data_IF_685807094934
#
_entry.id   IF_685807094934
#
_cell.length_a   1.000
_cell.length_b   1.000
_cell.length_c   1.000
_cell.angle_alpha   90.00
_cell.angle_beta   90.00
_cell.angle_gamma   90.00
#
_symmetry.space_group_name_H-M   'P 1'
#
loop_
_entity.id
_entity.type
_entity.pdbx_description
1 polymer ?
#
# COMPACT_ATOMS: atom_id res chain seq x y z
N UNK A 1 12.75 19.34 -27.80
CA UNK A 1 13.14 18.72 -26.49
C UNK A 1 13.70 19.23 -25.40
N UNK A 2 13.11 20.12 -24.98
CA UNK A 2 13.07 20.87 -23.83
C UNK A 2 12.31 20.51 -22.46
N UNK A 3 11.26 19.40 -22.87
CA UNK A 3 10.21 19.56 -21.55
C UNK A 3 10.63 18.13 -20.65
N UNK A 4 11.43 17.28 -21.20
CA UNK A 4 11.51 15.96 -20.74
C UNK A 4 12.63 16.11 -19.17
N UNK A 5 12.47 17.34 -18.97
CA UNK A 5 13.36 17.24 -17.55
C UNK A 5 12.64 18.52 -16.22
N UNK A 6 11.33 18.24 -16.55
CA UNK A 6 10.65 19.41 -15.55
C UNK A 6 9.69 17.88 -14.56
N UNK A 7 9.93 18.54 -13.25
CA UNK A 7 9.29 17.40 -12.03
C UNK A 7 7.49 17.46 -12.66
N UNK A 8 6.87 16.08 -12.62
CA UNK A 8 5.90 15.77 -12.91
C UNK A 8 4.87 15.38 -11.93
N UNK A 9 4.40 14.95 -11.41
CA UNK A 9 3.43 13.96 -10.71
C UNK A 9 2.71 12.75 -11.52
N UNK A 10 2.74 11.81 -11.02
CA UNK A 10 1.87 10.82 -12.35
C UNK A 10 0.60 10.09 -10.83
N UNK A 11 0.02 10.46 -11.23
CA UNK A 11 -1.55 9.82 -10.43
C UNK A 11 -2.23 8.66 -10.59
N UNK A 12 -2.36 7.65 -9.96
CA UNK A 12 -2.31 6.66 -10.62
C UNK A 12 -2.96 5.49 -9.42
N UNK A 13 -3.90 4.59 -9.96
CA UNK A 13 -4.58 3.59 -8.68
C UNK A 13 -4.79 2.12 -9.79
N UNK A 14 -4.69 1.25 -8.90
CA UNK A 14 -5.12 -0.11 -9.56
C UNK A 14 -6.77 -0.64 -9.05
N UNK A 15 -7.13 -1.25 -10.08
CA UNK A 15 -8.41 -2.04 -9.46
C UNK A 15 -7.38 -3.64 -9.47
N UNK A 16 -7.83 -4.15 -8.53
CA UNK A 16 -7.40 -5.68 -8.40
C UNK A 16 -8.55 -6.53 -7.77
N UNK A 17 -7.76 -8.46 -8.24
CA UNK A 17 -8.56 -9.25 -8.07
C UNK A 17 -9.07 -9.34 -6.35
N UNK A 18 -8.63 -8.76 -5.46
CA UNK A 18 -8.64 -8.88 -3.91
C UNK A 18 -7.80 -7.73 -3.36
N UNK A 19 -7.74 -8.10 -1.80
CA UNK A 19 -7.35 -7.25 -1.25
C UNK A 19 -5.81 -7.16 -0.78
N UNK A 20 -4.91 -8.46 -0.70
CA UNK A 20 -3.77 -8.69 -0.62
C UNK A 20 -2.68 -8.63 -1.52
N UNK A 21 -2.31 -7.46 -1.77
CA UNK A 21 -1.33 -7.08 -3.08
C UNK A 21 -0.15 -8.11 -2.92
N UNK A 22 0.21 -8.90 -1.66
CA UNK A 22 1.39 -10.23 -2.35
C UNK A 22 0.59 -11.25 -3.03
N UNK A 23 -0.51 -11.61 -2.89
CA UNK A 23 -1.33 -12.27 -3.41
C UNK A 23 -2.19 -12.40 -4.42
N UNK A 24 -2.86 -11.44 -4.36
CA UNK A 24 -3.87 -10.76 -5.64
C UNK A 24 -3.38 -10.43 -6.77
N UNK A 25 -3.93 -10.00 -7.61
CA UNK A 25 -3.40 -10.01 -9.10
C UNK A 25 -4.37 -8.27 -9.50
N UNK A 26 -3.55 -7.97 -10.14
CA UNK A 26 -4.29 -6.20 -10.54
C UNK A 26 -5.59 -7.26 -12.10
N UNK A 27 -6.14 -6.05 -11.95
CA UNK A 27 -7.16 -6.05 -12.90
C UNK A 27 -7.55 -5.45 -13.73
N UNK A 28 -7.14 -4.10 -13.35
CA UNK A 28 -7.20 -2.86 -13.90
C UNK A 28 -6.28 -1.72 -13.64
N UNK A 29 -5.44 -1.05 -13.90
CA UNK A 29 -4.88 0.01 -14.25
C UNK A 29 -5.02 1.62 -14.44
N UNK A 30 -5.08 2.48 -14.04
CA UNK A 30 -5.61 3.87 -14.09
C UNK A 30 -4.16 4.88 -13.96
N UNK A 31 -3.47 5.43 -15.08
CA UNK A 31 -2.52 6.64 -14.61
C UNK A 31 -2.75 7.88 -15.48
N UNK A 32 -2.18 9.10 -14.98
CA UNK A 32 -2.11 10.05 -15.34
C UNK A 32 -1.20 11.20 -14.72
N UNK A 33 -0.51 11.65 -16.01
CA UNK A 33 0.56 12.24 -16.27
C UNK A 33 -0.19 13.62 -15.05
N UNK A 34 0.74 14.73 -14.89
CA UNK A 34 0.35 16.10 -14.48
C UNK A 34 1.05 16.78 -14.32
N UNK A 35 1.39 18.48 -14.45
CA UNK A 35 2.58 19.35 -14.31
C UNK A 35 2.37 19.58 -12.87
N UNK A 36 3.46 20.56 -11.89
CA UNK A 36 2.99 21.04 -10.71
C UNK A 36 1.33 21.62 -10.46
N UNK A 37 0.73 21.87 -11.40
CA UNK A 37 -0.47 22.92 -10.70
C UNK A 37 -1.12 21.78 -10.67
N UNK A 38 -1.33 20.41 -11.39
CA UNK A 38 -2.00 18.71 -11.44
C UNK A 38 -2.89 18.89 -12.83
N UNK A 39 -2.51 20.30 -13.99
CA UNK A 39 -2.69 20.45 -15.15
C UNK A 39 -2.71 18.41 -15.26
N UNK A 40 -3.44 17.89 -16.39
CA UNK A 40 -3.38 16.95 -17.19
C UNK A 40 -2.03 16.98 -18.38
N UNK A 41 -1.29 16.67 -18.53
CA UNK A 41 -0.37 16.70 -19.60
C UNK A 41 -0.40 14.88 -20.06
N UNK A 42 -0.22 15.28 -21.37
CA UNK A 42 0.08 13.62 -22.32
C UNK A 42 -1.63 13.00 -22.50
N UNK A 43 -1.53 11.32 -22.72
CA UNK A 43 -2.38 10.63 -22.63
C UNK A 43 -2.82 9.79 -21.61
N UNK A 44 -4.05 10.03 -20.89
CA UNK A 44 -4.03 8.48 -19.69
C UNK A 44 -4.01 7.65 -20.11
N UNK A 45 -3.32 6.72 -19.09
CA UNK A 45 -3.12 5.39 -19.27
C UNK A 45 -4.25 4.42 -18.85
N UNK A 46 -4.98 3.77 -19.60
CA UNK A 46 -6.21 3.14 -18.70
C UNK A 46 -5.68 1.35 -19.28
N UNK A 47 -5.70 0.29 -18.63
CA UNK A 47 -5.29 -1.11 -18.89
C UNK A 47 -5.95 -2.27 -17.91
N UNK A 48 -6.21 -3.16 -18.94
CA UNK A 48 -6.64 -4.54 -17.87
C UNK A 48 -5.74 -5.44 -18.15
N UNK A 49 -5.44 -5.91 -17.18
CA UNK A 49 -4.51 -7.49 -16.74
C UNK A 49 -5.30 -8.45 -16.92
N UNK A 50 -4.93 -9.56 -17.78
CA UNK A 50 -5.12 -11.13 -18.01
C UNK A 50 -5.02 -11.88 -16.42
N UNK A 51 -5.83 -12.22 -16.09
CA UNK A 51 -5.57 -13.81 -15.07
C UNK A 51 -4.77 -14.73 -15.21
N UNK A 52 -3.84 -15.44 -14.92
CA UNK A 52 -3.21 -16.29 -14.78
C UNK A 52 -4.04 -17.15 -14.74
N UNK A 53 -3.34 -18.60 -15.09
CA UNK A 53 -4.77 -20.04 -14.64
C UNK A 53 -4.42 -20.62 -13.73
N UNK A 54 -3.45 -20.11 -12.83
CA UNK A 54 -3.07 -20.71 -11.40
C UNK A 54 -3.78 -19.51 -10.18
N UNK A 55 -4.71 -19.02 -10.71
CA UNK A 55 -5.46 -17.90 -9.81
C UNK A 55 -6.77 -18.05 -9.63
N UNK A 56 -7.60 -18.07 -8.78
CA UNK A 56 -9.18 -17.58 -8.48
C UNK A 56 -9.18 -16.25 -7.99
N UNK A 57 -10.03 -15.28 -8.96
CA UNK A 57 -10.07 -13.77 -8.24
C UNK A 57 -11.64 -13.95 -7.48
N UNK A 58 -11.18 -13.00 -6.46
CA UNK A 58 -12.31 -12.85 -5.42
C UNK A 58 -13.54 -12.40 -6.05
N UNK A 59 -14.96 -13.24 -6.06
CA UNK A 59 -15.98 -12.76 -6.47
C UNK A 59 -16.62 -11.33 -6.00
N UNK A 60 -16.04 -10.94 -4.79
CA UNK A 60 -16.27 -9.64 -3.93
C UNK A 60 -15.50 -8.65 -4.83
N UNK A 61 -14.17 -8.65 -5.10
CA UNK A 61 -13.51 -7.64 -5.65
C UNK A 61 -14.52 -7.86 -6.98
N UNK A 62 -14.74 -8.90 -7.96
CA UNK A 62 -15.60 -8.49 -9.29
C UNK A 62 -16.42 -8.00 -8.98
N UNK A 63 -17.69 -8.13 -8.33
CA UNK A 63 -18.68 -7.54 -7.23
C UNK A 63 -18.28 -5.48 -7.28
N UNK A 64 -17.38 -5.27 -6.54
CA UNK A 64 -16.85 -4.04 -6.02
C UNK A 64 -16.61 -3.40 -7.61
N UNK A 65 -15.44 -3.50 -8.16
CA UNK A 65 -15.08 -3.17 -9.21
C UNK A 65 -16.16 -3.31 -10.32
N UNK A 66 -17.17 -4.22 -10.31
CA UNK A 66 -17.71 -4.19 -11.93
C UNK A 66 -16.84 -5.39 -12.71
N UNK A 67 -15.69 -5.23 -12.69
CA UNK A 67 -14.76 -5.69 -13.89
C UNK A 67 -14.99 -7.40 -13.60
N UNK A 68 -15.34 -7.95 -15.03
CA UNK A 68 -15.44 -9.27 -15.03
C UNK A 68 -14.23 -10.29 -15.71
N UNK A 69 -14.12 -11.10 -14.93
CA UNK A 69 -12.85 -12.24 -15.84
C UNK A 69 -12.44 -12.46 -16.90
N UNK A 70 -13.82 -12.22 -18.33
CA UNK A 70 -13.76 -12.24 -19.32
C UNK A 70 -13.37 -10.94 -19.53
N UNK A 71 -14.18 -9.94 -19.57
CA UNK A 71 -13.28 -8.46 -19.84
C UNK A 71 -11.89 -8.13 -19.36
N UNK A 72 -11.28 -8.75 -18.94
CA UNK A 72 -9.51 -8.63 -18.43
C UNK A 72 -9.51 -9.86 -18.93
N UNK A 73 -9.74 -10.47 -19.62
CA UNK A 73 -9.01 -11.94 -20.34
C UNK A 73 -9.29 -11.34 -22.19
N UNK A 74 -10.25 -10.26 -22.22
CA UNK A 74 -10.29 -9.82 -23.69
C UNK A 74 -9.74 -8.66 -23.99
N UNK A 75 -9.41 -7.64 -22.92
CA UNK A 75 -9.24 -6.58 -23.15
C UNK A 75 -8.00 -6.32 -22.48
N UNK A 76 -7.42 -7.10 -21.91
CA UNK A 76 -6.06 -6.78 -21.23
C UNK A 76 -4.64 -7.54 -21.58
N UNK A 77 -3.89 -6.86 -21.24
CA UNK A 77 -2.45 -7.40 -21.35
C UNK A 77 -2.16 -8.27 -20.34
N UNK A 78 -0.74 -9.11 -21.19
CA UNK A 78 -0.49 -10.34 -20.12
C UNK A 78 0.39 -9.20 -19.09
N UNK A 79 0.26 -10.04 -17.76
CA UNK A 79 1.10 -9.52 -16.82
C UNK A 79 2.21 -8.84 -17.28
N UNK A 80 3.48 -9.65 -18.12
CA UNK A 80 5.28 -8.47 -18.44
C UNK A 80 4.38 -7.27 -18.56
N UNK A 81 3.35 -7.73 -19.73
CA UNK A 81 3.51 -6.63 -20.98
C UNK A 81 2.50 -5.10 -19.94
N UNK A 82 2.28 -5.52 -19.13
CA UNK A 82 1.36 -4.75 -18.17
C UNK A 82 1.73 -3.49 -17.43
N UNK A 83 2.71 -4.85 -16.57
CA UNK A 83 3.63 -3.75 -15.61
C UNK A 83 4.88 -3.09 -16.18
N UNK A 84 5.15 -3.69 -17.69
CA UNK A 84 6.21 -2.69 -18.25
C UNK A 84 6.40 -1.30 -18.81
N UNK A 85 4.74 -1.55 -19.56
CA UNK A 85 4.28 0.12 -19.55
C UNK A 85 3.84 1.10 -18.28
N UNK A 86 3.51 0.39 -17.53
CA UNK A 86 3.18 0.85 -15.92
C UNK A 86 4.92 1.28 -15.18
N UNK A 87 5.77 0.29 -15.37
CA UNK A 87 7.01 0.83 -14.65
C UNK A 87 7.86 2.19 -15.93
N UNK A 88 7.76 1.89 -17.46
CA UNK A 88 8.28 3.13 -17.75
C UNK A 88 7.34 4.14 -17.42
N UNK A 89 6.47 4.38 -17.50
CA UNK A 89 5.74 5.67 -16.49
C UNK A 89 6.04 6.09 -14.96
N UNK A 90 6.38 5.07 -14.51
CA UNK A 90 6.79 5.39 -12.87
C UNK A 90 7.96 5.68 -12.96
N UNK A 91 9.04 5.47 -14.15
CA UNK A 91 10.37 5.47 -13.80
C UNK A 91 11.48 6.80 -14.66
N UNK A 92 10.18 7.64 -15.23
CA UNK A 92 10.58 8.68 -15.94
C UNK A 92 11.04 9.35 -14.81
N UNK A 93 11.87 10.59 -15.51
CA UNK A 93 13.03 11.28 -14.40
C UNK A 93 11.78 12.32 -13.54
N UNK A 94 12.31 12.77 -12.25
CA UNK A 94 11.60 13.68 -11.59
C UNK A 94 10.25 13.53 -11.81
N UNK A 95 9.84 12.17 -11.83
CA UNK A 95 8.26 11.79 -11.19
C UNK A 95 7.80 11.47 -9.67
N UNK A 96 6.78 12.46 -9.31
CA UNK A 96 6.32 12.02 -7.99
C UNK A 96 5.43 11.69 -8.25
N UNK A 97 5.40 10.19 -7.77
CA UNK A 97 3.99 8.89 -7.80
C UNK A 97 2.70 9.47 -7.10
N UNK A 98 1.72 9.17 -7.40
CA UNK A 98 0.88 9.77 -6.03
C UNK A 98 -0.47 9.14 -6.06
N UNK A 99 -1.23 8.89 -5.30
CA UNK A 99 -2.12 8.09 -5.28
C UNK A 99 -3.20 8.41 -3.93
N UNK A 100 -4.17 7.62 -4.10
CA UNK A 100 -5.44 7.98 -2.78
C UNK A 100 -4.86 6.07 -1.44
N UNK A 101 -4.29 6.47 -0.41
CA UNK A 101 -3.56 5.56 -0.13
C UNK A 101 -2.99 4.65 -0.59
N UNK A 102 -2.10 5.01 -2.10
CA UNK A 102 -1.26 4.16 -2.70
C UNK A 102 -0.40 3.68 -1.67
N UNK A 103 0.84 4.39 -0.90
CA UNK A 103 2.05 4.21 -0.48
C UNK A 103 1.61 2.66 0.05
N UNK A 104 0.21 1.58 0.93
CA UNK A 104 0.24 0.96 1.10
C UNK A 104 -1.08 -0.50 1.01
N UNK A 105 -1.03 0.60 -0.73
CA UNK A 105 -1.51 -0.69 -1.53
C UNK A 105 -0.99 -1.17 -2.99
N UNK A 106 -1.42 0.65 -3.47
CA UNK A 106 -1.17 0.15 -4.79
C UNK A 106 0.27 0.24 -5.43
N UNK A 107 1.19 0.65 -4.42
CA UNK A 107 2.94 0.43 -4.17
C UNK A 107 3.00 -0.77 -4.14
N UNK A 108 2.47 -1.43 -2.85
CA UNK A 108 2.87 -2.91 -3.03
C UNK A 108 2.39 -3.87 -4.18
N UNK A 109 1.37 -3.72 -4.74
CA UNK A 109 0.44 -3.88 -5.90
C UNK A 109 1.84 -3.70 -7.36
N UNK A 110 2.52 -3.45 -7.56
CA UNK A 110 3.15 -2.13 -8.17
C UNK A 110 4.32 -3.61 -7.62
N UNK A 111 5.00 -3.34 -6.59
CA UNK A 111 6.46 -3.85 -6.49
C UNK A 111 6.41 -5.38 -6.67
N UNK A 112 5.29 -5.95 -6.18
CA UNK A 112 4.95 -7.90 -6.19
C UNK A 112 4.68 -8.31 -8.22
N UNK A 113 3.76 -7.19 -8.58
CA UNK A 113 3.97 -7.02 -9.77
C UNK A 113 5.32 -6.87 -10.69
N UNK A 114 6.04 -6.51 -10.49
CA UNK A 114 7.67 -5.65 -10.60
C UNK A 114 8.40 -7.52 -10.46
N UNK A 115 8.21 -8.00 -9.05
CA UNK A 115 9.22 -8.69 -8.35
C UNK A 115 8.67 -10.00 -9.86
N UNK A 116 7.52 -10.73 -9.83
CA UNK A 116 6.80 -11.40 -10.71
C UNK A 116 7.27 -11.20 -11.95
N UNK A 117 7.59 -10.77 -12.82
CA UNK A 117 8.11 -9.78 -14.04
C UNK A 117 9.90 -9.77 -13.80
N UNK A 118 10.65 -9.90 -12.79
CA UNK A 118 11.82 -9.31 -13.18
C UNK A 118 12.03 -8.53 -13.06
N UNK A 119 11.08 -7.17 -12.71
CA UNK A 119 11.75 -5.45 -12.66
C UNK A 119 12.10 -5.80 -11.73
N UNK A 120 13.03 -4.30 -11.06
CA UNK A 120 13.59 -3.80 -9.85
C UNK A 120 12.05 -3.16 -9.37
N UNK A 121 11.47 -4.06 -8.37
CA UNK A 121 10.35 -3.46 -7.77
C UNK A 121 10.54 -2.41 -7.07
N UNK A 122 11.82 -1.69 -6.54
CA UNK A 122 11.85 -0.01 -5.39
C UNK A 122 12.73 0.45 -6.40
N UNK A 123 13.50 0.75 -7.97
CA UNK A 123 14.19 1.78 -8.13
C UNK A 123 13.03 2.97 -8.92
N UNK A 124 11.67 2.70 -9.49
CA UNK A 124 10.70 3.47 -9.90
C UNK A 124 10.62 4.25 -8.82
N UNK A 125 10.73 4.24 -7.67
CA UNK A 125 9.90 5.27 -6.24
C UNK A 125 10.82 6.00 -6.02
N UNK A 126 12.76 6.19 -6.16
CA UNK A 126 13.55 6.80 -5.77
C UNK A 126 14.41 7.23 -6.42
N UNK A 127 14.75 6.58 -7.98
CA UNK A 127 15.84 7.03 -9.11
C UNK A 127 15.66 8.09 -9.95
N UNK A 128 16.45 8.53 -10.11
CA UNK A 128 16.38 9.82 -11.15
C UNK A 128 15.70 10.85 -10.84
N UNK A 129 15.52 11.08 -9.36
CA UNK A 129 14.73 12.22 -8.64
C UNK A 129 13.64 11.90 -8.82
N UNK A 130 13.36 10.63 -8.55
CA UNK A 130 11.71 9.90 -7.97
C UNK A 130 11.32 10.52 -6.58
N UNK A 131 9.76 10.45 -6.60
CA UNK A 131 10.07 10.05 -4.81
C UNK A 131 7.98 9.53 -5.20
N UNK A 132 7.82 9.18 -3.96
CA UNK A 132 6.28 8.69 -4.06
C UNK A 132 5.40 10.02 -2.51
N UNK A 133 4.41 10.04 -3.35
CA UNK A 133 3.97 10.89 -1.96
C UNK A 133 2.05 9.79 -1.66
N UNK A 134 1.17 10.40 -1.02
CA UNK A 134 0.51 9.58 -0.81
C UNK A 134 -0.92 10.78 -0.51
N UNK A 135 -2.17 10.95 -0.70
CA UNK A 135 -3.33 12.07 -0.70
C UNK A 135 -3.71 12.25 0.67
N UNK A 136 -4.21 10.31 1.40
CA UNK A 136 -4.64 10.23 2.00
C UNK A 136 -4.58 10.80 3.38
N UNK A 137 -3.73 10.58 4.04
CA UNK A 137 -3.02 10.87 5.16
C UNK A 137 -2.93 12.48 5.17
N UNK A 138 -2.46 13.56 3.87
CA UNK A 138 -2.59 14.84 3.50
C UNK A 138 -3.74 15.58 4.11
N UNK A 139 -5.03 14.63 3.56
CA UNK A 139 -6.18 14.84 3.75
C UNK A 139 -6.36 14.73 5.48
N UNK A 140 -6.21 14.17 5.91
CA UNK A 140 -6.26 13.66 7.35
C UNK A 140 -5.44 14.48 8.29
N UNK A 141 -4.50 15.05 7.56
CA UNK A 141 -3.40 16.15 8.31
C UNK A 141 -4.47 17.33 8.40
N UNK A 142 -4.96 17.58 6.86
CA UNK A 142 -5.47 19.03 6.30
C UNK A 142 -6.66 19.23 7.15
N UNK A 143 -7.37 18.08 7.67
CA UNK A 143 -9.01 18.58 8.81
C UNK A 143 -8.71 17.91 9.73
N UNK A 144 -7.15 17.68 10.62
CA UNK A 144 -6.86 17.83 12.11
C UNK A 144 -6.35 19.43 12.15
N UNK A 145 -5.66 20.14 11.17
CA UNK A 145 -4.53 20.92 11.41
C UNK A 145 -5.36 22.45 10.76
N UNK A 146 -6.05 22.17 9.72
CA UNK A 146 -6.62 23.28 8.49
C UNK A 146 -7.68 22.79 7.88
N UNK A 147 -9.28 22.93 8.54
CA UNK A 147 -10.31 22.03 8.13
C UNK A 147 -11.03 22.79 7.25
N UNK A 148 -10.44 24.74 6.77
CA UNK A 148 -10.84 25.39 6.12
C UNK A 148 -10.85 24.75 4.79
N UNK A 149 -11.86 25.31 4.25
CA UNK A 149 -11.68 25.21 2.74
C UNK A 149 -11.71 23.82 1.68
N UNK A 150 -12.40 22.96 2.55
CA UNK A 150 -12.61 21.57 2.07
C UNK A 150 -13.74 21.01 2.85
N UNK A 151 -14.73 20.46 2.69
CA UNK A 151 -16.00 20.20 2.90
C UNK A 151 -16.01 18.56 3.73
N UNK A 152 -16.33 18.16 4.65
CA UNK A 152 -15.91 17.36 4.90
C UNK A 152 -16.96 15.95 5.53
N UNK A 153 -17.41 15.03 4.61
CA UNK A 153 -18.53 14.40 5.38
C UNK A 153 -18.35 13.43 6.18
N UNK A 154 -19.41 12.90 7.40
CA UNK A 154 -19.57 12.37 8.35
C UNK A 154 -20.07 10.77 7.67
N UNK A 155 -19.62 9.44 8.61
CA UNK A 155 -20.15 8.46 8.39
C UNK A 155 -21.28 8.54 9.29
N UNK A 156 -22.15 7.11 9.14
CA UNK A 156 -23.39 6.60 9.98
C UNK A 156 -23.13 7.05 11.77
N UNK A 157 -21.65 6.78 11.95
CA UNK A 157 -20.96 6.96 13.16
C UNK A 157 -20.68 8.51 13.95
N UNK A 158 -20.80 9.50 12.84
CA UNK A 158 -20.96 10.47 13.15
C UNK A 158 -18.55 11.12 13.15
N UNK A 159 -18.22 9.98 12.81
CA UNK A 159 -17.15 10.66 12.41
C UNK A 159 -16.79 10.56 10.68
N UNK A 160 -15.78 11.85 11.01
CA UNK A 160 -15.22 12.09 9.62
C UNK A 160 -14.71 10.68 8.58
N UNK A 161 -15.04 10.56 7.85
CA UNK A 161 -15.13 9.85 6.55
C UNK A 161 -14.23 10.29 5.65
N UNK A 162 -12.80 9.54 5.48
CA UNK A 162 -11.85 10.04 4.57
C UNK A 162 -11.80 8.92 3.38
N UNK A 163 -13.19 8.84 2.75
CA UNK A 163 -13.30 7.36 1.70
C UNK A 163 -13.52 8.64 0.48
N UNK A 164 -12.27 8.12 -0.08
CA UNK A 164 -12.19 8.98 -2.07
C UNK A 164 -13.98 9.60 -2.16
N UNK A 165 -14.63 8.17 -2.26
CA UNK A 165 -16.08 8.58 -2.82
C UNK A 165 -16.95 9.45 -1.77
N UNK A 166 -16.74 9.22 -0.80
CA UNK A 166 -17.20 10.10 0.28
C UNK A 166 -16.89 11.91 -0.31
N UNK A 167 -15.57 11.99 0.23
CA UNK A 167 -15.28 13.06 0.16
C UNK A 167 -15.25 13.64 -1.53
N UNK A 168 -15.08 13.68 -2.49
CA UNK A 168 -15.01 13.74 -3.92
C UNK A 168 -16.43 14.40 -4.28
N UNK A 169 -17.68 13.56 -3.48
CA UNK A 169 -19.30 13.82 -3.58
C UNK A 169 -19.61 15.24 -2.68
N UNK A 170 -18.92 15.20 -1.32
CA UNK A 170 -18.91 16.38 -0.27
C UNK A 170 -18.23 17.65 -1.05
N UNK A 171 -17.42 17.37 -1.83
CA UNK A 171 -17.04 18.70 -2.26
C UNK A 171 -17.06 18.79 -4.27
N UNK A 172 -18.22 18.45 -4.55
CA UNK A 172 -18.56 18.59 -5.77
C UNK A 172 -17.90 17.92 -6.64
N UNK A 173 -16.79 17.24 -6.29
CA UNK A 173 -16.23 16.59 -8.01
C UNK A 173 -16.90 15.41 -8.48
N UNK A 174 -17.11 15.65 -9.35
CA UNK A 174 -17.71 13.93 -10.00
C UNK A 174 -17.38 12.66 -9.76
N UNK A 175 -17.67 11.91 -9.42
CA UNK A 175 -17.45 10.67 -8.96
C UNK A 175 -18.61 9.78 -8.92
N UNK A 176 -18.99 9.49 -10.32
CA UNK A 176 -20.36 8.70 -10.77
C UNK A 176 -19.88 7.31 -10.32
N UNK A 177 -18.95 6.59 -10.93
CA UNK A 177 -18.07 5.22 -10.77
C UNK A 177 -16.83 5.32 -9.98
N UNK A 178 -17.45 4.99 -8.76
CA UNK A 178 -16.08 4.43 -7.92
C UNK A 178 -15.99 3.44 -7.87
N UNK A 179 -15.05 3.45 -7.89
CA UNK A 179 -14.19 1.92 -8.27
C UNK A 179 -13.85 1.65 -9.76
N UNK A 180 -13.74 2.45 -10.56
CA UNK A 180 -12.92 2.66 -11.67
C UNK A 180 -11.62 3.05 -11.46
N UNK A 181 -10.79 2.76 -12.09
CA UNK A 181 -9.23 3.01 -11.60
C UNK A 181 -9.60 4.49 -12.09
N UNK A 182 -9.61 4.61 -13.21
CA UNK A 182 -9.60 6.36 -13.93
C UNK A 182 -10.75 7.36 -13.16
N UNK A 183 -11.82 6.89 -13.06
CA UNK A 183 -12.52 7.83 -11.59
C UNK A 183 -11.88 7.84 -10.43
N UNK A 184 -11.44 6.93 -10.09
CA UNK A 184 -10.52 7.22 -8.67
C UNK A 184 -8.92 8.52 -8.87
N UNK A 185 -8.75 8.11 -9.96
CA UNK A 185 -7.42 8.64 -10.06
C UNK A 185 -7.86 11.03 -10.53
N UNK A 186 -8.78 10.51 -11.48
CA UNK A 186 -9.12 11.86 -11.45
C UNK A 186 -9.60 12.43 -9.97
N UNK A 187 -10.69 12.07 -9.72
CA UNK A 187 -11.19 12.22 -8.13
C UNK A 187 -10.11 12.72 -7.45
N UNK A 188 -8.93 11.82 -7.34
CA UNK A 188 -8.03 11.98 -6.48
C UNK A 188 -6.74 13.34 -7.00
N UNK A 189 -6.90 14.08 -8.69
CA UNK A 189 -6.67 15.00 -8.85
C UNK A 189 -6.91 15.86 -8.69
N UNK A 190 -8.24 15.91 -8.48
CA UNK A 190 -9.24 16.96 -8.05
C UNK A 190 -9.27 17.23 -6.61
N UNK A 191 -9.11 16.57 -5.32
CA UNK A 191 -9.10 16.81 -4.51
C UNK A 191 -7.69 17.15 -4.01
N UNK A 192 -6.54 17.02 -4.83
CA UNK A 192 -5.06 17.28 -4.52
C UNK A 192 -5.46 18.70 -4.94
N UNK A 193 -6.13 19.18 -6.03
CA UNK A 193 -6.13 20.75 -6.24
C UNK A 193 -6.79 21.44 -5.35
N UNK A 194 -7.67 20.94 -4.74
CA UNK A 194 -8.50 21.72 -3.78
C UNK A 194 -8.14 21.52 -2.35
N UNK A 195 -7.24 20.77 -1.95
CA UNK A 195 -6.69 20.79 -0.97
C UNK A 195 -5.33 21.91 -1.18
N UNK A 196 -4.70 21.88 -2.49
CA UNK A 196 -3.66 23.06 -2.22
C UNK A 196 -3.88 24.13 -2.15
N UNK A 197 -5.17 24.23 -2.67
CA UNK A 197 -5.85 25.63 -2.97
C UNK A 197 -6.46 26.19 -1.75
N UNK A 198 -6.63 25.45 -1.16
CA UNK A 198 -7.56 25.97 0.26
C UNK A 198 -6.41 25.84 0.94
N UNK A 199 -5.25 25.35 1.31
CA UNK A 199 -4.31 25.11 2.23
C UNK A 199 -2.67 24.88 1.60
N UNK A 200 -2.42 26.20 0.95
CA UNK A 200 -1.32 26.08 0.14
C UNK A 200 -0.12 25.71 1.07
N UNK A 201 -0.06 26.60 1.73
CA UNK A 201 1.12 26.22 3.07
C UNK A 201 1.54 24.88 3.56
N UNK A 202 0.28 24.35 3.81
CA UNK A 202 0.32 22.87 4.62
C UNK A 202 0.71 22.06 3.68
N UNK A 203 -0.10 22.27 2.41
CA UNK A 203 -0.27 21.22 0.99
C UNK A 203 1.54 21.13 1.40
N UNK A 204 2.40 22.60 0.63
CA UNK A 204 3.82 22.37 0.10
C UNK A 204 4.49 21.94 1.59
N UNK A 205 4.15 22.17 2.65
CA UNK A 205 5.11 21.66 3.86
C UNK A 205 5.22 20.56 3.65
N UNK A 206 4.06 19.50 3.45
CA UNK A 206 4.12 17.55 3.30
C UNK A 206 4.66 17.52 2.39
N UNK A 207 4.50 18.18 1.27
CA UNK A 207 4.85 17.60 -0.16
C UNK A 207 6.41 17.73 0.14
N UNK A 208 6.88 18.95 0.87
CA UNK A 208 8.93 18.87 1.10
C UNK A 208 9.13 18.07 1.86
N UNK A 209 8.26 17.38 2.89
CA UNK A 209 8.16 16.45 3.82
C UNK A 209 8.13 14.69 3.60
N UNK A 210 7.86 14.91 2.29
CA UNK A 210 8.02 13.41 1.85
C UNK A 210 9.03 12.26 1.44
N UNK A 211 10.24 13.32 1.82
CA UNK A 211 11.73 13.18 1.49
C UNK A 211 12.26 12.02 3.02
N UNK A 212 13.20 11.28 2.73
CA UNK A 212 13.37 11.14 4.57
C UNK A 212 14.30 11.64 5.13
N UNK A 213 15.08 12.44 4.22
CA UNK A 213 15.97 13.40 4.69
C UNK A 213 15.70 14.21 5.37
N UNK A 214 14.57 14.82 4.84
CA UNK A 214 13.98 15.86 5.86
C UNK A 214 13.15 15.63 7.07
N UNK A 215 12.25 14.15 6.78
CA UNK A 215 11.93 13.82 7.82
C UNK A 215 12.74 13.55 9.50
N UNK A 216 14.11 12.64 8.38
CA UNK A 216 15.08 12.88 9.78
C UNK A 216 15.54 13.87 10.59
N UNK A 217 15.85 15.31 9.91
CA UNK A 217 15.45 16.33 10.60
C UNK A 217 14.78 16.78 11.86
N UNK A 218 13.75 16.01 11.72
CA UNK A 218 12.40 16.39 13.05
C UNK A 218 12.99 15.55 14.01
N UNK A 219 13.52 14.66 13.69
CA UNK A 219 13.29 13.09 14.61
C UNK A 219 14.81 13.35 15.62
N UNK A 220 14.31 13.98 16.97
CA UNK A 220 15.30 14.17 18.03
C UNK A 220 15.09 13.42 18.77
N UNK A 221 15.68 12.26 19.33
CA UNK A 221 15.66 11.09 19.97
C UNK A 221 16.54 11.14 21.17
N UNK A 222 17.08 12.30 21.33
CA UNK A 222 18.32 12.55 22.43
C UNK A 222 17.54 13.54 23.50
N UNK A 223 16.23 15.08 22.94
CA UNK A 223 15.88 15.60 23.73
C UNK A 223 14.20 14.83 23.96
N UNK A 224 14.23 13.85 23.00
CA UNK A 224 12.87 13.41 23.23
C UNK A 224 11.59 14.79 22.59
N UNK A 225 12.18 15.53 21.58
CA UNK A 225 11.15 16.26 21.41
C UNK A 225 10.27 15.75 20.46
N UNK A 226 8.20 16.25 21.27
CA UNK A 226 7.26 15.92 20.62
C UNK A 226 7.02 16.27 19.21
N UNK A 227 6.42 15.32 18.41
CA UNK A 227 5.73 15.38 16.83
C UNK A 227 3.81 15.38 16.88
N UNK A 228 3.73 15.90 16.19
CA UNK A 228 2.79 16.02 15.85
C UNK A 228 2.77 14.74 14.42
N UNK A 229 1.79 13.83 14.73
CA UNK A 229 1.84 12.41 13.69
C UNK A 229 0.66 11.80 13.08
N UNK A 230 0.27 11.97 11.76
CA UNK A 230 -1.12 11.50 11.06
C UNK A 230 -0.74 10.10 10.92
N UNK A 231 -1.74 8.88 11.07
CA UNK A 231 -1.86 7.63 10.46
C UNK A 231 -2.98 7.01 11.14
N UNK A 232 -3.08 6.03 10.27
CA UNK A 232 -5.02 5.49 9.76
C UNK A 232 -4.36 4.36 11.64
N UNK A 233 -3.43 4.00 11.44
CA UNK A 233 -3.21 3.28 13.09
C UNK A 233 -3.21 4.06 13.98
N UNK A 234 -3.48 5.15 14.39
CA UNK A 234 -4.06 6.15 15.91
C UNK A 234 -5.39 5.75 16.13
N UNK A 235 -5.95 5.64 14.87
CA UNK A 235 -7.38 5.31 15.45
C UNK A 235 -8.66 6.78 15.12
N UNK A 236 -9.48 6.90 14.77
CA UNK A 236 -10.79 7.47 14.29
C UNK A 236 -11.25 8.58 15.43
N UNK A 237 -10.78 8.09 16.71
CA UNK A 237 -11.38 9.09 17.41
C UNK A 237 -10.68 10.16 17.90
N UNK A 238 -9.61 10.01 17.70
CA UNK A 238 -8.71 11.13 18.10
C UNK A 238 -8.48 12.05 16.35
N UNK A 239 -9.39 11.56 15.23
CA UNK A 239 -9.00 11.93 13.62
C UNK A 239 -7.40 11.54 13.07
N UNK A 240 -7.50 10.49 13.52
CA UNK A 240 -6.19 10.04 12.84
C UNK A 240 -4.73 10.45 13.21
N UNK A 241 -4.92 11.27 14.19
CA UNK A 241 -3.94 12.26 14.99
C UNK A 241 -3.38 12.08 16.21
N UNK A 242 -2.25 12.35 16.85
CA UNK A 242 -1.51 12.59 17.73
C UNK A 242 -0.35 13.21 18.00
N UNK A 243 -0.01 13.52 19.13
CA UNK A 243 1.41 13.68 19.44
C UNK A 243 2.50 12.32 19.94
N UNK A 244 2.99 12.03 19.01
CA UNK A 244 4.39 11.24 19.50
C UNK A 244 5.71 11.57 20.09
N UNK A 245 6.47 10.90 20.65
CA UNK A 245 7.59 11.41 21.15
C UNK A 245 8.62 9.84 20.53
N UNK A 246 9.40 10.73 19.65
CA UNK A 246 10.80 9.57 18.98
C UNK A 246 11.92 9.41 20.55
N UNK A 247 12.00 7.62 20.51
CA UNK A 247 12.46 7.37 21.74
C UNK A 247 13.96 6.67 21.36
N UNK A 248 13.89 5.80 19.96
CA UNK A 248 15.24 5.23 19.77
C UNK A 248 14.60 4.81 18.17
N UNK A 249 16.33 4.72 17.39
CA UNK A 249 16.04 4.22 16.23
C UNK A 249 15.88 2.82 16.36
N UNK A 250 15.19 2.12 15.60
CA UNK A 250 14.53 0.80 15.02
C UNK A 250 16.22 0.33 14.83
N UNK A 251 16.52 -1.30 15.64
CA UNK A 251 17.74 -1.83 15.86
C UNK A 251 18.03 -2.33 14.43
N UNK A 252 17.29 -2.91 13.37
CA UNK A 252 18.01 -3.51 12.67
C UNK A 252 17.22 -2.82 11.39
N UNK A 253 16.44 -1.65 11.24
CA UNK A 253 15.56 -0.74 10.11
C UNK A 253 15.61 0.56 10.21
N UNK A 254 16.98 0.65 9.51
CA UNK A 254 17.32 2.26 9.42
C UNK A 254 15.97 3.05 9.46
N UNK A 255 15.03 2.64 8.74
CA UNK A 255 13.99 3.52 7.99
C UNK A 255 13.41 3.97 9.31
N UNK A 256 12.85 3.14 10.22
CA UNK A 256 12.42 3.05 11.67
C UNK A 256 12.74 3.91 12.70
N UNK A 257 11.74 4.61 12.92
CA UNK A 257 11.90 5.24 14.70
C UNK A 257 11.04 4.64 15.18
N UNK A 258 11.26 4.35 17.00
CA UNK A 258 10.54 3.53 17.55
C UNK A 258 10.16 5.12 18.60
N UNK A 259 8.51 5.16 18.54
CA UNK A 259 8.08 6.44 18.85
C UNK A 259 6.35 6.14 20.29
N UNK A 260 6.43 6.78 20.99
CA UNK A 260 5.63 6.59 21.79
C UNK A 260 4.63 7.83 21.67
N UNK A 261 2.83 7.28 21.70
CA UNK A 261 1.72 8.13 21.32
C UNK A 261 1.48 8.49 23.19
N UNK A 262 2.01 10.00 22.99
CA UNK A 262 1.35 10.72 24.17
C UNK A 262 -0.05 10.76 24.56
N UNK A 263 -0.43 10.61 23.78
CA UNK A 263 -2.31 10.74 24.14
C UNK A 263 -2.56 9.46 24.73
N UNK A 264 -1.96 8.42 25.14
CA UNK A 264 -2.36 7.22 25.86
C UNK A 264 -1.68 7.28 26.76
N UNK A 265 -1.89 6.38 27.40
CA UNK A 265 -1.44 5.53 28.95
C UNK A 265 0.04 5.70 28.95
N UNK A 266 1.36 5.83 29.34
CA UNK A 266 2.84 5.21 29.74
C UNK A 266 2.49 4.03 30.39
N UNK A 267 1.86 3.70 31.29
CA UNK A 267 2.11 3.15 32.21
C UNK A 267 2.59 1.30 31.95
N UNK A 268 1.95 1.05 30.83
CA UNK A 268 2.41 -0.52 30.48
C UNK A 268 4.10 -0.63 29.92
N UNK A 269 4.64 0.71 29.50
CA UNK A 269 5.83 0.81 29.38
C UNK A 269 6.81 1.05 30.63
N UNK A 270 5.81 1.86 31.72
CA UNK A 270 6.87 1.83 33.01
C UNK A 270 6.85 0.71 33.58
N UNK A 271 5.55 -0.26 33.51
CA UNK A 271 5.24 -1.57 34.17
C UNK A 271 5.67 -2.54 33.85
N UNK A 272 5.73 -2.86 32.41
CA UNK A 272 6.18 -4.64 32.05
C UNK A 272 7.49 -4.84 31.89
N UNK A 273 7.67 -6.04 31.20
CA UNK A 273 8.66 -6.61 30.92
C UNK A 273 9.06 -6.11 29.50
N UNK A 274 10.35 -6.44 28.81
CA UNK A 274 10.06 -6.41 27.47
C UNK A 274 9.71 -7.50 26.59
N UNK A 275 9.41 -8.65 27.15
CA UNK A 275 8.39 -9.88 26.43
C UNK A 275 7.37 -9.49 26.99
N UNK A 276 6.45 -9.12 27.85
CA UNK A 276 5.53 -8.47 28.65
C UNK A 276 5.12 -7.80 27.55
N UNK A 277 5.86 -6.51 26.94
CA UNK A 277 5.84 -5.82 26.33
C UNK A 277 5.44 -6.45 24.75
N UNK A 278 6.41 -6.98 24.74
CA UNK A 278 6.56 -7.98 23.24
C UNK A 278 4.59 -8.55 23.16
N UNK A 279 4.39 -9.18 23.74
CA UNK A 279 3.16 -10.31 23.70
C UNK A 279 2.08 -9.06 23.63
N UNK A 280 2.24 -7.86 24.26
CA UNK A 280 0.54 -7.34 24.44
C UNK A 280 1.19 -6.45 23.71
N UNK A 281 2.06 -5.80 22.73
CA UNK A 281 2.13 -4.92 21.43
C UNK A 281 1.34 -5.58 20.46
N UNK A 282 1.39 -6.98 20.21
CA UNK A 282 0.69 -7.60 18.68
C UNK A 282 -0.09 -8.90 19.21
N UNK A 283 -0.58 -8.36 20.65
CA UNK A 283 -2.09 -8.92 20.65
C UNK A 283 -3.44 -8.20 20.18
N UNK A 284 -4.12 -8.71 19.26
CA UNK A 284 -5.15 -8.20 18.79
C UNK A 284 -6.05 -7.33 20.25
N UNK A 285 -6.44 -6.40 19.32
CA UNK A 285 -7.50 -5.19 20.47
C UNK A 285 -8.15 -6.13 21.08
N UNK A 286 -9.61 -6.62 20.18
CA UNK A 286 -10.42 -7.71 20.59
C UNK A 286 -10.09 -8.57 21.91
N UNK A 287 -9.18 -8.94 21.40
CA UNK A 287 -8.55 -10.08 22.64
C UNK A 287 -7.69 -9.52 23.99
N UNK A 288 -7.15 -7.87 24.10
CA UNK A 288 -6.45 -7.47 25.50
C UNK A 288 -7.39 -7.02 26.54
N UNK A 289 -8.77 -7.21 25.91
CA UNK A 289 -10.02 -7.27 27.23
C UNK A 289 -10.36 -5.80 28.00
N UNK A 290 -9.72 -5.59 29.09
CA UNK A 290 -9.53 -4.44 29.83
C UNK A 290 -8.27 -3.91 29.92
N UNK A 291 -6.84 -5.00 29.52
CA UNK A 291 -5.78 -4.27 29.54
C UNK A 291 -5.48 -3.04 28.84
N UNK A 292 -4.70 -2.14 29.22
CA UNK A 292 -4.08 -0.87 28.50
C UNK A 292 -3.34 -1.60 27.58
N UNK A 293 -3.19 -1.24 25.89
CA UNK A 293 -2.61 -1.10 24.85
C UNK A 293 -1.35 -0.52 25.36
N UNK A 294 -0.23 -1.37 24.37
CA UNK A 294 1.32 -0.87 24.61
C UNK A 294 0.90 0.91 23.87
N UNK A 295 1.14 2.06 24.13
CA UNK A 295 1.64 3.03 23.41
C UNK A 295 2.68 3.45 22.70
N UNK A 296 3.09 2.46 21.91
CA UNK A 296 4.39 2.24 20.83
C UNK A 296 3.77 1.88 19.70
N UNK A 297 4.54 3.15 18.89
CA UNK A 297 4.57 3.08 17.14
C UNK A 297 5.86 2.81 16.41
N UNK A 298 6.21 1.82 15.43
CA UNK A 298 7.07 2.24 14.51
C UNK A 298 6.51 3.13 13.43
N UNK A 299 7.48 4.60 13.32
CA UNK A 299 7.29 5.20 12.31
C UNK A 299 8.30 5.12 10.87
N UNK A 300 7.78 4.96 10.27
CA UNK A 300 8.51 4.36 8.68
C UNK A 300 9.33 5.49 7.84
N UNK A 301 9.74 5.99 7.88
CA UNK A 301 10.58 7.56 7.07
C UNK A 301 10.58 7.19 5.69
N UNK A 302 10.83 6.04 5.30
CA UNK A 302 10.34 5.96 3.96
C UNK A 302 9.29 5.73 3.12
N UNK A 303 8.37 5.68 3.94
CA UNK A 303 7.15 5.39 3.63
C UNK A 303 5.99 6.71 3.61
N UNK A 304 6.78 7.71 3.54
CA UNK A 304 5.75 9.42 3.97
C UNK A 304 5.19 10.03 4.72
N UNK A 305 5.48 9.10 5.81
CA UNK A 305 4.63 9.53 7.10
C UNK A 305 4.39 11.23 7.53
N UNK A 306 3.33 11.23 7.60
CA UNK A 306 3.04 12.99 8.22
C UNK A 306 3.30 13.49 9.54
N UNK A 307 4.43 14.03 9.52
CA UNK A 307 5.17 15.00 10.75
C UNK A 307 4.91 16.37 10.24
N UNK A 308 4.69 17.01 11.59
CA UNK A 308 5.35 18.25 11.93
C UNK A 308 5.58 18.46 13.73
N UNK A 309 6.18 19.61 13.77
CA UNK A 309 6.16 19.90 15.38
C UNK A 309 5.03 19.79 15.81
N UNK A 310 5.10 19.45 17.49
CA UNK A 310 3.87 19.58 17.71
C UNK A 310 3.19 20.43 18.47
N UNK A 311 4.02 21.67 17.93
CA UNK A 311 3.00 23.32 17.89
C UNK A 311 2.52 23.03 17.13
N UNK A 312 2.66 22.49 15.51
CA UNK A 312 1.71 22.87 14.39
C UNK A 312 0.36 22.24 14.64
N UNK A 313 0.09 21.42 15.73
CA UNK A 313 -1.94 21.30 16.27
C UNK A 313 -1.45 22.33 17.45
N UNK A 314 -3.00 23.02 17.61
CA UNK A 314 -3.20 24.36 18.31
C UNK A 314 -3.63 23.79 19.27
N UNK A 315 -3.93 24.70 20.55
CA UNK A 315 -4.92 24.03 21.28
C UNK A 315 -6.60 23.58 21.13
N UNK A 316 -7.27 24.48 20.04
CA UNK A 316 -7.98 24.86 19.89
C UNK A 316 -8.39 23.34 18.61
N UNK A 317 -7.38 23.49 17.60
CA UNK A 317 -7.80 22.07 17.37
C UNK A 317 -7.61 20.54 17.68
N UNK A 318 -6.66 20.75 18.70
CA UNK A 318 -6.54 19.73 19.76
C UNK A 318 -7.64 19.14 20.26
N UNK A 319 -8.35 20.33 20.89
CA UNK A 319 -9.42 20.17 21.72
C UNK A 319 -10.58 19.41 20.90
N UNK A 320 -10.94 19.98 19.28
CA UNK A 320 -11.93 19.70 18.22
C UNK A 320 -11.87 18.49 17.95
N UNK A 321 -10.73 17.67 17.96
CA UNK A 321 -10.27 15.89 17.64
C UNK A 321 -9.70 15.07 18.64
N UNK A 322 -10.14 15.60 20.10
CA UNK A 322 -9.78 14.84 21.67
C UNK A 322 -8.54 14.76 21.78
N UNK A 323 -7.91 15.01 21.57
CA UNK A 323 -6.67 15.32 22.18
C UNK A 323 -6.12 16.42 23.57
N UNK A 324 -5.74 15.98 24.77
CA UNK A 324 -5.58 16.20 25.63
C UNK A 324 -4.41 16.96 25.91
N UNK A 325 -3.76 18.31 25.09
CA UNK A 325 -2.29 18.80 25.32
C UNK A 325 -1.70 18.92 26.42
N UNK A 326 -2.03 18.69 27.77
CA UNK A 326 -1.70 18.94 28.93
C UNK A 326 -1.04 17.04 29.44
N UNK A 327 -2.25 16.78 29.02
CA UNK A 327 -1.86 15.39 29.50
C UNK A 327 -0.93 14.70 28.71
N UNK A 328 -0.62 15.09 27.64
CA UNK A 328 0.57 14.50 26.63
C UNK A 328 1.41 15.39 27.34
N UNK A 329 1.79 16.33 27.68
CA UNK A 329 2.94 17.04 28.29
C UNK A 329 3.18 16.62 29.69
N UNK A 330 2.40 16.06 30.19
CA UNK A 330 2.80 15.26 31.65
C UNK A 330 2.88 13.82 31.80
N UNK A 331 2.78 12.80 30.58
CA UNK A 331 3.27 11.89 30.04
C UNK A 331 4.40 11.83 29.57
N UNK A 332 4.99 13.03 28.54
CA UNK A 332 6.38 12.91 28.12
C UNK A 332 7.19 13.48 29.28
N UNK A 333 6.38 14.19 30.18
CA UNK A 333 7.16 14.28 31.64
C UNK A 333 8.15 13.17 32.44
N UNK A 334 6.85 12.77 32.32
CA UNK A 334 7.09 11.44 33.29
C UNK A 334 8.04 10.28 32.60
N UNK A 335 8.21 10.59 31.33
CA UNK A 335 8.54 9.57 30.17
C UNK A 335 9.87 9.71 30.16
N UNK A 336 10.09 11.29 30.57
CA UNK A 336 11.66 11.43 30.60
C UNK A 336 12.23 11.32 31.81
N UNK A 337 11.71 11.10 32.74
CA UNK A 337 12.46 10.44 34.24
C UNK A 337 12.81 9.53 33.93
N UNK A 338 12.78 8.57 33.14
CA UNK A 338 12.81 6.79 33.08
C UNK A 338 13.63 6.81 32.06
N UNK A 339 14.99 7.08 32.03
CA UNK A 339 16.12 7.36 30.71
C UNK A 339 15.74 5.45 30.05
N UNK A 340 15.72 4.66 31.38
CA UNK A 340 15.64 3.15 31.13
C UNK A 340 15.03 2.76 30.15
N UNK A 341 13.69 3.08 29.52
CA UNK A 341 12.50 3.43 28.63
C UNK A 341 13.55 2.61 27.52
N UNK A 342 14.51 3.37 27.25
CA UNK A 342 15.13 3.71 25.76
C UNK A 342 15.62 2.43 25.31
N UNK A 343 16.50 1.46 26.03
CA UNK A 343 16.87 0.65 25.96
C UNK A 343 16.27 -0.82 26.00
N UNK A 344 14.80 -0.68 26.80
CA UNK A 344 13.38 -1.77 26.95
C UNK A 344 12.87 -1.66 25.47
N UNK A 345 12.60 -0.26 24.78
CA UNK A 345 12.22 -0.48 23.77
C UNK A 345 12.96 -0.91 22.57
N UNK A 346 13.93 -0.87 23.19
CA UNK A 346 15.44 -1.30 21.60
C UNK A 346 14.89 -2.82 21.55
N UNK A 347 15.46 -3.18 23.39
CA UNK A 347 14.99 -5.00 23.12
C UNK A 347 13.96 -5.49 22.90
N UNK A 348 12.85 -5.13 23.04
CA UNK A 348 11.24 -4.95 22.42
C UNK A 348 11.02 -5.58 21.00
N UNK A 349 12.03 -4.24 20.10
CA UNK A 349 12.00 -4.51 18.63
C UNK A 349 13.32 -5.00 18.11
N UNK A 350 14.15 -5.97 19.09
CA UNK A 350 15.01 -6.51 18.86
C UNK A 350 14.90 -8.61 19.09
N UNK A 351 13.59 -8.63 19.60
CA UNK A 351 13.11 -9.78 19.94
C UNK A 351 12.45 -10.26 18.31
N UNK A 352 13.21 -11.67 17.44
CA UNK A 352 13.21 -11.50 16.44
C UNK A 352 11.24 -12.37 16.67
N UNK A 353 10.94 -11.88 15.60
CA UNK A 353 9.08 -12.26 15.32
C UNK A 353 9.48 -12.61 14.22
N UNK A 354 8.96 -14.65 14.39
CA UNK A 354 9.05 -15.75 13.46
C UNK A 354 7.88 -15.73 12.57
N UNK A 355 8.45 -15.24 11.55
CA UNK A 355 7.04 -15.10 10.64
C UNK A 355 6.90 -16.53 9.33
N UNK A 356 5.70 -16.95 9.84
CA UNK A 356 5.67 -18.01 8.86
C UNK A 356 6.18 -17.62 7.59
N UNK A 357 7.45 -18.20 6.90
CA UNK A 357 7.59 -18.03 5.57
C UNK A 357 6.63 -18.60 4.91
N UNK A 358 6.65 -18.02 3.56
CA UNK A 358 5.59 -18.69 2.94
C UNK A 358 6.37 -19.65 1.84
N UNK A 359 6.21 -20.54 1.39
CA UNK A 359 6.48 -21.61 0.20
C UNK A 359 6.12 -21.07 -1.09
N UNK A 360 4.86 -20.09 -0.89
CA UNK A 360 4.98 -19.40 -2.11
C UNK A 360 5.65 -18.44 -2.86
N UNK A 361 6.49 -18.94 -3.84
CA UNK A 361 7.90 -17.61 -4.55
C UNK A 361 7.41 -16.49 -4.86
N UNK A 362 6.31 -16.61 -5.21
CA UNK A 362 5.44 -15.18 -5.53
C UNK A 362 4.93 -14.28 -4.16
N UNK A 363 4.95 -14.54 -3.25
CA UNK A 363 4.88 -13.86 -1.68
C UNK A 363 5.98 -13.38 -1.14
N UNK A 364 7.27 -14.07 -1.27
CA UNK A 364 8.60 -14.00 -0.78
C UNK A 364 9.24 -12.69 -1.42
N UNK A 365 8.73 -11.62 -2.13
CA UNK A 365 9.31 -10.02 -2.23
C UNK A 365 10.34 -9.49 -1.13
N UNK A 366 9.80 -9.78 -0.32
CA UNK A 366 10.45 -9.19 1.18
C UNK A 366 11.52 -10.25 2.06
N UNK A 367 11.68 -11.25 1.47
CA UNK A 367 12.18 -12.39 2.18
C UNK A 367 14.02 -12.15 1.63
N UNK A 368 14.15 -11.10 1.17
CA UNK A 368 15.47 -10.72 0.69
C UNK A 368 15.75 -10.03 -0.63
N UNK A 369 16.99 -8.91 -0.54
CA UNK A 369 17.07 -8.36 -1.89
C UNK A 369 18.37 -9.53 -2.86
N UNK A 370 17.74 -9.06 -3.81
CA UNK A 370 18.47 -10.28 -4.79
C UNK A 370 20.16 -8.83 -5.08
N UNK A 371 20.79 -9.77 -5.27
CA UNK A 371 22.50 -9.17 -5.75
C UNK A 371 22.39 -8.61 -6.69
N UNK A 372 23.65 -7.80 -7.20
CA UNK A 372 23.52 -7.31 -8.34
C UNK A 372 23.97 -7.99 -9.66
N UNK A 373 24.45 -9.55 -9.10
CA UNK A 373 24.64 -10.25 -10.44
C UNK A 373 23.17 -10.88 -10.78
N UNK A 374 22.22 -11.16 -9.38
CA UNK A 374 20.99 -11.42 -9.74
C UNK A 374 20.24 -10.50 -10.49
N UNK A 375 20.55 -9.45 -10.05
CA UNK A 375 19.48 -8.22 -10.83
C UNK A 375 20.28 -8.12 -12.10
N UNK A 376 21.25 -8.35 -12.64
CA UNK A 376 21.84 -8.41 -14.24
C UNK A 376 21.05 -9.48 -15.31
N UNK A 377 20.53 -10.54 -14.09
CA UNK A 377 20.32 -12.34 -14.91
C UNK A 377 18.80 -11.57 -14.95
N UNK A 378 18.50 -10.87 -14.16
CA UNK A 378 17.07 -10.53 -14.18
C UNK A 378 16.43 -9.84 -15.57
N UNK A 379 17.72 -8.73 -15.73
CA UNK A 379 17.38 -7.97 -17.18
C UNK A 379 17.77 -8.93 -18.43
N UNK A 380 18.69 -9.95 -18.39
CA UNK A 380 18.71 -10.84 -19.39
C UNK A 380 16.98 -11.62 -18.99
N UNK A 381 17.04 -11.72 -18.19
CA UNK A 381 15.65 -12.46 -18.78
C UNK A 381 14.70 -11.90 -19.36
N UNK A 382 14.34 -10.45 -19.13
CA UNK A 382 13.54 -9.99 -19.89
C UNK A 382 13.97 -9.23 -21.23
N UNK A 383 15.00 -9.28 -21.85
CA UNK A 383 15.41 -8.79 -23.01
C UNK A 383 15.41 -10.22 -23.54
N UNK A 384 15.27 -11.58 -23.35
CA UNK A 384 15.56 -12.70 -24.02
C UNK A 384 14.06 -12.85 -24.95
N UNK A 385 14.10 -13.41 -25.80
CA UNK A 385 13.14 -14.12 -26.39
C UNK A 385 12.24 -15.17 -25.58
N UNK A 386 11.06 -15.05 -25.91
CA UNK A 386 10.18 -15.92 -24.79
C UNK A 386 10.78 -17.50 -24.80
N UNK A 387 11.08 -18.02 -26.19
CA UNK A 387 11.34 -19.32 -26.91
C UNK A 387 12.70 -19.53 -26.00
N UNK A 388 13.55 -18.86 -25.94
CA UNK A 388 15.09 -18.71 -25.87
C UNK A 388 15.26 -19.04 -24.22
N UNK A 389 14.39 -18.66 -23.11
CA UNK A 389 14.02 -18.84 -21.90
C UNK A 389 14.50 -19.66 -21.39
N UNK A 390 13.94 -21.17 -21.95
CA UNK A 390 14.48 -22.72 -21.46
C UNK A 390 15.56 -22.74 -21.46
N UNK A 391 16.37 -22.07 -22.35
CA UNK A 391 17.94 -22.87 -22.75
C UNK A 391 19.22 -21.71 -22.04
N UNK A 392 18.39 -20.24 -21.16
CA UNK A 392 19.46 -19.94 -20.73
C UNK A 392 20.36 -21.15 -19.84
N UNK A 393 21.42 -20.41 -19.89
CA UNK A 393 22.44 -21.24 -19.01
C UNK A 393 22.92 -19.95 -18.13
N UNK A 394 22.24 -19.77 -17.18
CA UNK A 394 22.31 -18.54 -16.02
C UNK A 394 22.99 -19.19 -14.72
N UNK A 395 23.70 -18.74 -13.69
CA UNK A 395 23.72 -19.34 -12.26
C UNK A 395 23.03 -18.18 -11.77
N UNK A 396 22.18 -18.41 -10.30
CA UNK A 396 21.68 -17.20 -9.66
C UNK A 396 21.98 -17.86 -8.36
N UNK A 397 22.13 -16.94 -7.56
CA UNK A 397 22.75 -16.71 -6.09
C UNK A 397 21.27 -16.79 -5.16
N UNK A 398 20.36 -16.55 -5.78
CA UNK A 398 18.77 -16.21 -4.93
C UNK A 398 17.92 -17.29 -6.11
N UNK A 399 17.90 -18.42 -4.31
CA UNK A 399 17.21 -19.47 -5.00
C UNK A 399 15.99 -19.23 -5.54
N UNK A 400 14.93 -18.07 -5.53
CA UNK A 400 13.70 -17.70 -5.61
C UNK A 400 13.35 -17.24 -7.21
N UNK A 401 14.79 -16.98 -8.10
CA UNK A 401 14.21 -16.93 -9.43
C UNK A 401 14.38 -18.11 -10.67
N UNK A 402 14.60 -19.50 -10.33
CA UNK A 402 14.22 -20.65 -10.95
C UNK A 402 13.01 -20.78 -10.59
N UNK A 403 12.46 -20.89 -9.52
CA UNK A 403 10.90 -21.06 -9.59
C UNK A 403 10.12 -19.60 -9.97
N UNK A 404 10.77 -18.61 -10.00
CA UNK A 404 9.82 -17.32 -10.42
C UNK A 404 10.01 -17.76 -12.05
N UNK A 405 10.92 -17.82 -12.40
CA UNK A 405 11.16 -17.93 -13.97
C UNK A 405 10.36 -19.24 -15.02
N UNK A 406 10.67 -20.04 -13.91
CA UNK A 406 9.67 -21.54 -14.27
C UNK A 406 7.80 -20.63 -14.54
N UNK A 407 7.41 -20.36 -13.36
CA UNK A 407 6.46 -19.61 -13.63
C UNK A 407 6.20 -18.35 -14.07
N UNK A 408 6.96 -17.88 -14.43
CA UNK A 408 6.93 -16.39 -15.49
C UNK A 408 6.70 -17.25 -16.65
N UNK A 409 7.25 -17.90 -17.02
CA UNK A 409 7.23 -18.75 -18.73
C UNK A 409 5.75 -19.32 -18.51
N UNK A 410 5.43 -20.20 -17.45
CA UNK A 410 4.45 -21.08 -17.57
C UNK A 410 3.00 -20.09 -17.50
N UNK A 411 2.91 -18.76 -17.02
CA UNK A 411 1.49 -18.35 -17.32
C UNK A 411 1.56 -17.09 -18.60
N UNK A 412 2.96 -16.64 -19.09
CA UNK A 412 2.79 -15.95 -19.94
C UNK A 412 3.26 -16.57 -21.53
N UNK A 413 4.05 -17.62 -21.05
CA UNK A 413 4.34 -17.76 -22.29
C UNK A 413 4.56 -19.89 -22.46
N UNK A 414 2.92 -20.21 -22.30
CA UNK A 414 2.97 -21.19 -22.20
C UNK A 414 3.16 -22.21 -23.43
N UNK A 415 3.61 -22.20 -24.76
CA UNK A 415 3.79 -22.63 -25.49
C UNK A 415 5.29 -22.69 -25.95
N UNK A 416 6.18 -22.64 -24.88
CA UNK A 416 7.70 -22.58 -24.37
C UNK A 416 7.94 -24.03 -23.71
N UNK A 417 6.82 -24.15 -23.30
CA UNK A 417 7.32 -25.48 -21.73
C UNK A 417 7.39 -26.84 -22.96
N UNK A 418 8.21 -27.49 -22.06
CA UNK A 418 8.51 -28.59 -23.19
C UNK A 418 7.46 -30.11 -22.12
N UNK A 419 7.10 -30.95 -22.25
CA UNK A 419 6.25 -32.23 -21.85
C UNK A 419 6.07 -31.88 -20.69
N UNK A 420 7.25 -32.03 -20.02
CA UNK A 420 7.52 -32.59 -18.27
C UNK A 420 7.22 -30.75 -17.56
N UNK A 421 7.19 -29.88 -17.89
CA UNK A 421 7.05 -28.37 -17.93
C UNK A 421 5.64 -28.25 -17.76
N UNK A 422 4.75 -29.28 -18.84
CA UNK A 422 3.56 -28.67 -19.05
C UNK A 422 2.75 -29.28 -17.75
N UNK A 423 2.98 -30.63 -17.62
CA UNK A 423 2.59 -31.68 -16.34
C UNK A 423 3.10 -30.90 -14.98
N UNK A 424 4.01 -30.38 -14.65
CA UNK A 424 4.39 -29.96 -13.67
C UNK A 424 3.79 -28.79 -13.83
N UNK A 425 3.32 -27.91 -14.36
CA UNK A 425 2.46 -26.62 -14.48
C UNK A 425 1.10 -27.25 -14.33
N UNK A 426 0.47 -28.15 -14.74
CA UNK A 426 -0.81 -28.65 -14.59
C UNK A 426 -0.98 -29.33 -13.27
N UNK A 427 -0.06 -29.83 -13.14
CA UNK A 427 -0.16 -30.15 -11.34
C UNK A 427 -0.50 -29.13 -10.08
N UNK A 428 0.89 -27.94 -10.63
CA UNK A 428 0.51 -26.36 -9.56
C UNK A 428 -0.76 -26.06 -9.88
N UNK A 429 -1.40 -25.96 -11.07
CA UNK A 429 -2.73 -25.43 -11.38
C UNK A 429 -3.90 -25.71 -10.82
N UNK A 430 -4.09 -27.13 -10.61
CA UNK A 430 -4.76 -28.34 -9.96
C UNK A 430 -4.42 -28.35 -8.86
N UNK A 431 -3.23 -28.32 -8.14
CA UNK A 431 -2.90 -27.86 -6.49
C UNK A 431 -3.75 -26.69 -6.20
N UNK A 432 -3.42 -25.67 -6.74
CA UNK A 432 -3.90 -24.61 -5.63
C UNK A 432 -5.38 -24.15 -6.04
N UNK A 433 -5.97 -25.00 -6.98
CA UNK A 433 -7.51 -24.84 -7.38
C UNK A 433 -8.11 -26.10 -6.66
N UNK A 434 -7.79 -27.29 -6.41
CA UNK A 434 -8.34 -27.97 -5.34
C UNK A 434 -8.34 -27.45 -3.95
N UNK A 435 -6.98 -26.81 -3.57
CA UNK A 435 -6.69 -26.28 -2.25
C UNK A 435 -7.80 -25.17 -1.74
N UNK A 436 -8.67 -24.54 -2.71
CA UNK A 436 -9.20 -23.60 -2.57
C UNK A 436 -10.92 -23.53 -2.98
N UNK A 437 -11.11 -24.39 -3.84
CA UNK A 437 -12.56 -24.32 -4.45
C UNK A 437 -13.55 -24.52 -4.07
N UNK A 438 -13.42 -25.36 -2.83
CA UNK A 438 -14.75 -25.90 -2.13
C UNK A 438 -15.23 -24.42 -0.99
N UNK A 439 -14.20 -23.24 -0.44
CA UNK A 439 -14.57 -22.84 0.48
C UNK A 439 -15.01 -21.31 -1.11
N UNK A 440 -14.36 -21.43 -1.59
CA UNK A 440 -14.54 -20.36 -2.81
C UNK A 440 -16.11 -20.23 -3.40
N UNK A 441 -16.37 -21.70 -3.74
CA UNK A 441 -17.82 -22.35 -4.38
C UNK A 441 -18.81 -21.94 -2.95
N UNK A 442 -18.55 -21.95 -2.22
CA UNK A 442 -20.08 -22.05 -0.68
C UNK A 442 -19.32 -20.43 -0.76
N UNK A 443 -18.59 -19.32 -1.00
CA UNK A 443 -18.57 -17.85 -0.92
C UNK A 443 -19.77 -17.50 -2.06
N UNK A 444 -18.94 -18.25 -3.31
CA UNK A 444 -19.74 -17.55 -4.26
C UNK A 444 -21.69 -17.76 -4.20
N UNK A 445 -21.77 -18.92 -3.61
CA UNK A 445 -23.51 -19.29 -3.44
C UNK A 445 -24.07 -18.40 -2.77
N UNK A 446 -23.22 -17.92 -1.52
CA UNK A 446 -24.09 -17.28 -0.69
C UNK A 446 -23.83 -15.71 -1.07
N UNK A 447 -22.85 -14.86 -2.18
CA UNK A 447 -23.02 -13.57 -2.52
C UNK A 447 -24.27 -13.87 -3.48
N UNK A 448 -24.49 -14.83 -4.36
CA UNK A 448 -25.67 -15.01 -5.29
C UNK A 448 -26.89 -15.07 -4.21
N UNK A 449 -26.75 -15.84 -3.25
CA UNK A 449 -28.10 -15.60 -2.19
C UNK A 449 -28.25 -13.80 -1.99
N UNK A 450 -27.52 -13.51 -1.58
CA UNK A 450 -27.19 -12.24 -1.07
C UNK A 450 -27.68 -11.30 -1.78
N UNK A 451 -27.03 -11.13 -2.98
CA UNK A 451 -27.58 -10.52 -3.97
C UNK A 451 -28.69 -10.93 -5.24
N UNK A 452 -29.61 -11.88 -5.02
CA UNK A 452 -30.68 -12.61 -5.88
C UNK A 452 -31.39 -11.47 -6.51
N UNK A 453 -31.74 -10.33 -6.17
CA UNK A 453 -32.95 -9.66 -6.75
C UNK A 453 -32.15 -8.17 -7.41
N UNK A 454 -30.71 -8.36 -7.19
CA UNK A 454 -29.88 -7.66 -7.88
C UNK A 454 -29.58 -8.13 -9.16
N UNK A 455 -29.62 -8.05 -10.57
CA UNK A 455 -29.63 -8.47 -11.70
C UNK A 455 -28.01 -8.47 -12.47
N UNK A 456 -27.89 -7.18 -12.02
CA UNK A 456 -26.46 -6.90 -12.47
C UNK A 456 -25.32 -7.56 -11.41
N UNK A 457 -25.21 -7.40 -10.48
CA UNK A 457 -24.68 -8.24 -9.44
C UNK A 457 -24.84 -9.88 -9.87
N UNK A 458 -25.66 -10.38 -10.14
CA UNK A 458 -25.76 -11.80 -10.12
C UNK A 458 -25.31 -11.92 -11.80
N UNK A 459 -25.35 -10.96 -12.97
CA UNK A 459 -24.75 -11.53 -14.14
C UNK A 459 -22.95 -11.31 -13.26
N UNK A 460 -22.34 -10.77 -13.20
CA UNK A 460 -21.28 -10.55 -13.02
C UNK A 460 -20.59 -12.11 -12.32
N UNK A 461 -21.31 -11.97 -11.04
CA UNK A 461 -20.79 -13.27 -10.28
C UNK A 461 -21.34 -14.72 -11.16
N UNK A 462 -22.66 -14.82 -12.27
CA UNK A 462 -21.95 -15.74 -13.38
C UNK A 462 -21.10 -15.78 -14.34
N UNK A 463 -20.09 -14.81 -14.29
CA UNK A 463 -19.27 -14.49 -15.33
C UNK A 463 -18.24 -14.86 -14.36
N UNK A 464 -18.17 -14.96 -13.15
CA UNK A 464 -17.10 -15.12 -12.35
C UNK A 464 -17.13 -16.99 -11.87
N UNK A 465 -18.40 -17.27 -12.09
CA UNK A 465 -18.88 -18.99 -12.09
C UNK A 465 -18.28 -19.66 -13.29
N UNK A 466 -18.49 -18.90 -14.61
CA UNK A 466 -18.08 -19.82 -15.62
C UNK A 466 -16.41 -19.40 -15.78
N UNK A 467 -15.65 -18.47 -15.02
CA UNK A 467 -14.28 -18.26 -15.26
C UNK A 467 -13.72 -19.87 -14.61
N UNK A 468 -13.92 -20.06 -13.43
CA UNK A 468 -13.84 -20.96 -12.29
C UNK A 468 -13.89 -22.17 -13.38
N UNK A 469 -15.38 -22.37 -13.56
CA UNK A 469 -15.83 -23.32 -14.48
C UNK A 469 -15.13 -23.93 -15.50
N UNK A 470 -14.13 -22.97 -16.08
CA UNK A 470 -13.26 -23.23 -17.30
C UNK A 470 -11.59 -23.82 -16.97
N UNK A 471 -11.40 -22.83 -15.84
CA UNK A 471 -10.32 -23.57 -14.94
C UNK A 471 -10.29 -25.38 -14.50
N UNK A 472 -11.34 -25.54 -14.46
CA UNK A 472 -11.71 -27.10 -14.11
C UNK A 472 -11.19 -27.91 -15.33
N UNK A 473 -11.94 -27.59 -16.39
CA UNK A 473 -11.96 -28.44 -17.41
C UNK A 473 -10.65 -28.42 -18.37
#
# INVERSE_FOLDING_TARGET
MHQDNQPTFFFFDYETWGTNPAKDRPSQFAGVRTDENFNIIGEPLVMYCQLPADYLPSPEAALITGITPQKAMQEGLSEPEFIAKIHAELSKPKTTSLGYNSIRFDDEVTRYTCYRNFIDPYAWSWQNGNSRWDLLDVLRACHALRPEGVEWPENEHGFTSFKLEHLSVKNGIEHSNAHDAMADVIATIEMAKKVKAAQPKLFDYFFSMRHKRKLNELVDIVNMTPLMHVSGMLGRECQYTSWIVPVAWHPTNNNAVITIDLAKDPQPILELSTEELHERLYTKREDLGDLLPVPVKLVHLNKCPILAPAKTLTAENAENIGIDRQKCLDNLALLRQHPEIREKLIGLFSIERQFEKSDDVDTQLYDGFFSPADRAAMDIIRETDPNNLAALDIEFDDKRIKPLLFRYRARNFPGTLDEQEQRRWALHCREVFESQIEEYMLNLENLVHEHESDEKKIAILKSVYRYVESLAS
#
